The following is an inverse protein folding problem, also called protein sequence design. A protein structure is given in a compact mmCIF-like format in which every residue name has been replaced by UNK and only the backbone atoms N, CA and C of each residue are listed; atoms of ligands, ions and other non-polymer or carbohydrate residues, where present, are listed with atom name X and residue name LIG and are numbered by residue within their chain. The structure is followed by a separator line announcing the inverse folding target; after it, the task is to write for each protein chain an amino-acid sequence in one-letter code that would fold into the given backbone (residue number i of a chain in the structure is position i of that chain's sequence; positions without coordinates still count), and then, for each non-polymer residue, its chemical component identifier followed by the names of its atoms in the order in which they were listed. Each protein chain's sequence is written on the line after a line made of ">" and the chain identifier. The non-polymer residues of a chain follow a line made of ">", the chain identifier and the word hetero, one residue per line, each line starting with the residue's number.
data_IF_979996361663
#
_entry.id   IF_979996361663
#
_cell.length_a   1.000
_cell.length_b   1.000
_cell.length_c   1.000
_cell.angle_alpha   90.00
_cell.angle_beta   90.00
_cell.angle_gamma   90.00
#
_symmetry.space_group_name_H-M   'P 1'
#
loop_
_entity.id
_entity.type
_entity.pdbx_description
1 polymer ?
#
# COMPACT_ATOMS: atom_id res chain seq x y z
N UNK A 1 -3.45 -4.08 -20.56
CA UNK A 1 -4.20 -3.40 -19.65
C UNK A 1 -3.63 -3.62 -18.22
N UNK A 2 -3.42 -3.23 -16.88
CA UNK A 2 -3.20 -3.22 -15.61
C UNK A 2 -4.34 -4.21 -15.07
N UNK A 3 -3.93 -5.01 -14.45
CA UNK A 3 -4.58 -5.99 -13.27
C UNK A 3 -4.38 -6.28 -12.50
N UNK A 4 -4.87 -5.56 -11.23
CA UNK A 4 -4.30 -6.02 -10.01
C UNK A 4 -4.15 -7.34 -9.26
N UNK A 5 -5.49 -8.07 -9.72
CA UNK A 5 -5.31 -9.31 -9.34
C UNK A 5 -4.18 -10.43 -9.53
N UNK A 6 -3.94 -10.28 -10.82
CA UNK A 6 -2.92 -10.64 -12.10
C UNK A 6 -1.54 -10.20 -11.36
N UNK A 7 -1.54 -9.12 -10.31
CA UNK A 7 -0.53 -8.72 -10.24
C UNK A 7 -0.08 -9.47 -8.72
N UNK A 8 -1.12 -9.47 -7.77
CA UNK A 8 -1.02 -9.95 -6.77
C UNK A 8 -0.76 -11.54 -7.13
N UNK A 9 -1.42 -12.39 -8.09
CA UNK A 9 -1.44 -13.34 -8.29
C UNK A 9 0.29 -14.11 -8.83
N UNK A 10 0.94 -13.05 -9.79
CA UNK A 10 2.49 -12.95 -10.18
C UNK A 10 3.25 -12.76 -8.95
N UNK A 11 2.65 -11.83 -7.89
CA UNK A 11 3.79 -11.62 -6.74
C UNK A 11 3.71 -12.76 -5.79
N UNK A 12 2.87 -13.72 -5.87
CA UNK A 12 2.35 -15.18 -4.79
C UNK A 12 1.42 -14.61 -3.52
N UNK A 13 0.71 -13.11 -4.15
CA UNK A 13 0.08 -12.73 -2.52
C UNK A 13 -1.20 -13.41 -3.10
N UNK A 14 -1.98 -14.05 -1.49
CA UNK A 14 -2.88 -14.50 -1.55
C UNK A 14 -3.73 -13.06 -1.42
N UNK A 15 -4.88 -13.54 -2.33
CA UNK A 15 -6.41 -12.41 -1.67
C UNK A 15 -7.36 -13.44 -1.40
N UNK A 16 -8.42 -12.58 -0.59
CA UNK A 16 -9.81 -12.92 -0.58
C UNK A 16 -10.53 -11.39 -0.45
N UNK A 17 -11.32 -12.02 -1.03
CA UNK A 17 -12.80 -10.80 -1.34
C UNK A 17 -13.96 -11.46 -0.56
N UNK A 18 -13.99 -10.54 0.21
CA UNK A 18 -15.52 -10.65 1.21
C UNK A 18 -15.84 -9.24 1.97
N UNK A 19 -16.59 -9.98 2.82
CA UNK A 19 -16.75 -8.65 3.89
C UNK A 19 -15.98 -8.50 5.01
N UNK A 20 -15.90 -7.21 5.08
CA UNK A 20 -14.72 -6.32 6.23
C UNK A 20 -15.46 -5.31 7.37
N UNK A 21 -14.52 -5.11 8.55
CA UNK A 21 -15.40 -4.14 9.34
C UNK A 21 -15.56 -2.50 8.38
N UNK A 22 -16.87 -2.75 9.01
CA UNK A 22 -17.12 -1.16 8.59
C UNK A 22 -16.41 0.04 8.66
N UNK A 23 -16.19 0.55 7.37
CA UNK A 23 -15.36 1.67 7.27
C UNK A 23 -13.77 1.03 6.63
N UNK A 24 -13.66 -0.25 6.23
CA UNK A 24 -12.33 -0.72 5.88
C UNK A 24 -12.13 -1.56 4.69
N UNK A 25 -12.35 -1.14 3.49
CA UNK A 25 -11.96 -1.44 1.90
C UNK A 25 -11.31 -2.15 1.92
N UNK A 26 -10.50 -2.61 2.70
CA UNK A 26 -8.89 -3.71 2.46
C UNK A 26 -8.29 -3.80 3.86
N UNK A 27 -7.53 -5.01 3.84
CA UNK A 27 -6.11 -5.13 4.87
C UNK A 27 -5.81 -5.96 4.59
N UNK A 28 -3.67 -5.89 4.78
CA UNK A 28 -2.98 -7.33 4.32
C UNK A 28 -2.82 -7.73 5.80
N UNK A 29 -2.82 -9.16 6.05
CA UNK A 29 -2.63 -9.49 7.05
C UNK A 29 -0.76 -9.63 7.07
N UNK A 30 0.14 -9.11 7.98
CA UNK A 30 1.32 -9.16 7.87
C UNK A 30 2.24 -10.03 8.20
N UNK A 31 1.03 -11.20 9.24
CA UNK A 31 1.58 -12.34 9.46
C UNK A 31 2.03 -13.59 8.66
N UNK A 32 0.78 -13.50 7.26
CA UNK A 32 1.11 -14.86 6.92
C UNK A 32 0.64 -14.30 5.00
N UNK A 33 1.15 -12.89 5.03
CA UNK A 33 1.27 -11.76 4.07
C UNK A 33 -0.12 -12.27 3.08
N UNK A 34 -1.13 -12.36 3.61
CA UNK A 34 -3.07 -12.81 2.78
C UNK A 34 -3.08 -11.14 2.65
N UNK A 35 -3.83 -11.08 1.58
CA UNK A 35 -4.86 -9.60 0.99
C UNK A 35 -6.22 -9.88 1.71
N UNK A 36 -6.94 -8.91 2.43
CA UNK A 36 -8.81 -9.13 2.22
C UNK A 36 -8.83 -7.46 1.66
N UNK A 37 -9.72 -7.79 0.64
CA UNK A 37 -10.43 -6.68 -0.20
C UNK A 37 -11.85 -7.25 0.10
N UNK A 38 -12.31 -5.74 0.46
CA UNK A 38 -14.10 -5.82 0.60
C UNK A 38 -14.53 -6.12 -0.45
N UNK A 39 -15.83 -6.63 -0.22
CA UNK A 39 -16.48 -7.44 -1.76
C UNK A 39 -16.80 -6.05 -2.49
N UNK A 40 -17.42 -4.80 -1.31
CA UNK A 40 -18.03 -3.50 -2.30
C UNK A 40 -17.11 -2.77 -2.83
N UNK A 41 -15.42 -2.99 -2.63
CA UNK A 41 -14.20 -2.41 -3.18
C UNK A 41 -13.79 -3.50 -4.01
N UNK A 42 -14.31 -4.45 -4.41
CA UNK A 42 -13.34 -4.97 -5.60
C UNK A 42 -12.90 -4.61 -6.84
N UNK A 43 -13.74 -3.51 -7.20
CA UNK A 43 -13.43 -3.25 -8.53
C UNK A 43 -11.88 -1.59 -8.22
N UNK A 44 -12.03 -1.48 -6.65
CA UNK A 44 -11.31 -0.29 -6.23
C UNK A 44 -9.87 -0.81 -7.03
N UNK A 45 -9.33 0.01 -7.69
CA UNK A 45 -7.93 -0.07 -7.57
C UNK A 45 -6.74 0.49 -6.62
N UNK A 46 -6.91 1.53 -6.30
CA UNK A 46 -6.33 1.79 -4.94
C UNK A 46 -6.55 0.80 -3.92
N UNK A 47 -7.35 0.58 -3.70
CA UNK A 47 -7.47 -0.72 -2.42
C UNK A 47 -6.82 -1.63 -2.66
N UNK A 48 -6.58 -2.20 -4.12
CA UNK A 48 -5.94 -3.39 -4.26
C UNK A 48 -4.46 -3.10 -4.36
N UNK A 49 -4.05 -1.81 -4.91
CA UNK A 49 -2.68 -1.61 -5.01
C UNK A 49 -2.01 -1.03 -3.87
N UNK A 50 -2.82 -0.50 -2.63
CA UNK A 50 -2.46 -0.42 -1.21
C UNK A 50 -2.58 -1.28 -0.83
N UNK A 51 -2.80 -2.56 -1.06
CA UNK A 51 -2.87 -3.82 0.17
C UNK A 51 -1.79 -4.55 -0.46
N UNK A 52 -1.44 -4.03 -1.71
CA UNK A 52 -0.25 -5.10 -2.75
C UNK A 52 1.37 -4.16 -1.95
N UNK A 53 0.99 -3.00 -1.87
CA UNK A 53 2.27 -2.39 -1.39
C UNK A 53 2.63 -2.75 -0.09
N UNK A 54 1.85 -2.63 1.27
CA UNK A 54 1.95 -3.32 2.04
C UNK A 54 2.66 -4.31 2.41
N UNK A 55 2.12 -5.28 1.44
CA UNK A 55 2.40 -7.31 1.27
C UNK A 55 3.66 -7.10 0.75
N UNK A 56 4.37 -5.80 -0.21
CA UNK A 56 5.64 -5.75 -0.69
C UNK A 56 6.48 -5.23 0.28
N UNK A 57 6.00 -3.96 0.84
CA UNK A 57 7.02 -3.01 1.86
C UNK A 57 7.07 -3.49 2.94
N UNK A 58 5.90 -4.25 3.82
CA UNK A 58 6.01 -4.39 5.12
C UNK A 58 6.00 -5.89 5.66
N UNK A 59 6.11 -6.55 4.77
CA UNK A 59 6.01 -8.26 5.37
C UNK A 59 7.57 -8.59 5.33
N UNK A 60 8.07 -8.95 6.51
CA UNK A 60 8.76 -9.36 7.06
C UNK A 60 8.67 -10.51 7.68
N UNK A 61 9.46 -10.88 9.05
CA UNK A 61 8.71 -12.10 9.75
C UNK A 61 8.27 -12.26 10.59
N UNK A 62 7.07 -13.04 11.47
CA UNK A 62 6.19 -12.75 12.28
C UNK A 62 6.84 -11.37 13.51
N UNK A 63 8.00 -11.31 14.20
CA UNK A 63 8.13 -10.74 14.99
C UNK A 63 8.11 -9.23 14.43
N UNK A 64 8.46 -8.60 13.31
CA UNK A 64 8.58 -7.52 12.34
C UNK A 64 7.34 -7.24 12.16
N UNK A 65 6.47 -8.29 11.75
CA UNK A 65 4.79 -7.84 11.40
C UNK A 65 4.27 -7.74 13.13
N UNK A 66 4.34 -7.88 13.97
CA UNK A 66 4.18 -7.38 15.10
C UNK A 66 4.21 -6.28 15.68
N UNK A 67 5.72 -5.93 15.40
CA UNK A 67 6.32 -4.56 15.58
C UNK A 67 5.28 -3.47 14.76
N UNK A 68 5.00 -3.64 13.50
CA UNK A 68 4.44 -2.83 12.84
C UNK A 68 3.19 -2.60 13.24
N UNK A 69 2.52 -3.67 13.87
CA UNK A 69 0.99 -3.80 14.38
C UNK A 69 1.04 -2.36 15.31
N UNK A 70 2.14 -2.54 16.42
CA UNK A 70 1.75 -2.20 17.83
C UNK A 70 2.53 -0.56 17.65
N UNK A 71 3.78 -0.89 17.23
CA UNK A 71 4.94 0.82 16.99
C UNK A 71 3.70 1.80 16.55
N UNK A 72 3.17 2.78 16.69
CA UNK A 72 2.34 3.97 15.70
C UNK A 72 3.35 4.55 14.81
N UNK A 73 4.27 5.05 15.29
CA UNK A 73 5.64 5.75 14.17
C UNK A 73 5.72 4.53 13.11
N UNK A 74 5.92 3.38 13.40
CA UNK A 74 6.29 2.33 12.44
C UNK A 74 4.93 1.69 11.63
N UNK A 75 4.06 2.07 11.81
CA UNK A 75 2.33 2.17 11.45
C UNK A 75 2.59 2.86 10.31
N UNK A 76 2.66 4.42 10.90
CA UNK A 76 2.84 6.26 10.03
C UNK A 76 3.21 5.56 8.59
N UNK A 77 4.71 4.88 8.93
CA UNK A 77 5.71 4.63 7.86
C UNK A 77 5.16 4.03 6.93
N UNK A 78 5.00 3.24 7.27
CA UNK A 78 3.96 2.21 6.78
C UNK A 78 2.89 2.30 5.80
N UNK A 79 2.14 3.38 6.11
CA UNK A 79 0.74 3.97 5.91
C UNK A 79 1.02 4.34 4.51
N UNK A 80 2.04 5.92 5.03
CA UNK A 80 2.79 6.57 4.24
C UNK A 80 3.70 5.73 2.79
N UNK A 81 4.31 4.92 2.94
CA UNK A 81 4.82 4.19 1.93
C UNK A 81 4.11 3.44 0.97
N UNK A 82 3.14 2.74 1.63
CA UNK A 82 1.40 2.04 0.73
C UNK A 82 0.78 2.94 0.52
N UNK A 83 0.23 3.97 0.75
CA UNK A 83 -0.50 5.21 0.18
C UNK A 83 0.80 5.73 -1.27
N UNK A 84 1.87 6.49 -0.76
CA UNK A 84 2.08 6.59 -1.80
C UNK A 84 2.85 5.98 -3.05
N UNK A 85 3.26 4.74 -2.73
CA UNK A 85 3.05 4.05 -4.04
C UNK A 85 1.63 3.52 -4.93
N UNK A 86 0.84 3.86 -4.04
CA UNK A 86 -0.69 3.55 -4.64
C UNK A 86 -0.54 4.71 -5.43
N UNK A 87 -0.48 5.45 -4.71
CA UNK A 87 -0.87 7.19 -5.56
C UNK A 87 0.09 7.50 -6.94
N UNK A 88 1.45 6.56 -6.80
CA UNK A 88 2.48 6.90 -8.12
C UNK A 88 1.42 5.46 -9.00
N UNK A 89 1.07 4.15 -8.64
CA UNK A 89 0.85 3.32 -9.85
C UNK A 89 -0.63 3.78 -10.05
N UNK A 90 -1.63 4.45 -9.27
CA UNK A 90 -2.81 5.36 -9.93
C UNK A 90 -2.52 6.30 -10.73
N UNK A 91 -1.63 7.09 -10.63
CA UNK A 91 -1.01 8.45 -11.67
C UNK A 91 -1.01 7.61 -12.67
N UNK A 92 -0.10 7.21 -13.24
CA UNK A 92 -0.12 6.42 -13.98
C UNK A 92 -0.94 5.58 -14.93
N UNK A 93 -1.62 4.88 -14.15
CA UNK A 93 -3.42 4.06 -14.48
C UNK A 93 -4.51 5.58 -14.48
N UNK A 94 -4.39 6.94 -14.30
CA UNK A 94 -4.95 7.95 -14.53
C UNK A 94 -6.38 7.87 -13.55
N UNK A 95 -6.08 7.06 -11.89
CA UNK A 95 -6.90 7.29 -11.23
C UNK A 95 -6.89 7.62 -9.97
N UNK A 96 -5.56 8.37 -9.77
CA UNK A 96 -5.19 9.23 -8.68
C UNK A 96 -6.39 9.87 -8.36
N UNK A 97 -6.70 9.73 -6.53
CA UNK A 97 -7.43 10.81 -6.10
C UNK A 97 -6.81 11.82 -5.17
N UNK A 98 -5.92 12.62 -5.49
CA UNK A 98 -4.72 13.91 -4.92
C UNK A 98 -5.44 14.05 -3.45
N UNK A 99 -6.83 15.24 -3.18
CA UNK A 99 -7.41 15.08 -2.00
C UNK A 99 -7.05 14.09 -1.39
N UNK A 100 -7.45 12.67 -1.93
CA UNK A 100 -7.60 11.98 -0.68
C UNK A 100 -6.31 12.09 0.07
N UNK A 101 -5.51 11.38 -1.01
CA UNK A 101 -3.91 11.12 -0.65
C UNK A 101 -3.39 12.18 -0.04
N UNK A 102 -3.81 13.06 0.06
CA UNK A 102 -2.65 14.79 0.72
C UNK A 102 -3.29 14.41 2.07
N UNK A 103 -4.93 14.51 2.52
CA UNK A 103 -5.76 13.87 3.69
C UNK A 103 -4.88 12.97 4.70
N UNK A 104 -4.87 12.35 4.13
CA UNK A 104 -3.81 10.92 4.40
C UNK A 104 -2.82 10.97 4.65
N UNK A 105 -1.61 11.46 4.26
CA UNK A 105 -0.24 12.16 4.26
C UNK A 105 -0.32 12.76 5.54
N UNK A 106 -0.83 14.14 5.08
CA UNK A 106 -1.17 14.89 6.65
C UNK A 106 -1.24 14.20 8.00
N UNK A 107 -2.40 13.19 7.76
CA UNK A 107 -2.67 12.60 8.98
C UNK A 107 -1.56 11.47 9.46
N UNK A 108 -1.01 10.88 8.74
CA UNK A 108 0.19 9.93 8.76
C UNK A 108 1.66 10.50 9.24
N UNK A 109 1.79 11.54 8.43
CA UNK A 109 3.16 12.33 9.08
C UNK A 109 2.76 12.89 10.31
N UNK A 110 2.01 13.29 11.01
CA UNK A 110 1.29 13.65 12.13
C UNK A 110 2.07 12.74 13.45
N UNK A 111 1.77 11.33 12.74
CA UNK A 111 2.22 10.14 13.55
C UNK A 111 3.33 9.76 13.56
N UNK A 112 4.50 10.02 12.94
CA UNK A 112 5.72 9.86 12.75
C UNK A 112 6.50 10.73 14.22
N UNK A 113 7.93 10.39 14.28
CA UNK A 113 8.36 10.98 15.52
C UNK A 113 9.07 12.47 15.00
N UNK A 114 9.20 13.23 15.66
CA UNK A 114 9.36 14.61 15.39
C UNK A 114 10.84 14.83 14.47
N UNK A 115 11.48 13.84 14.74
CA UNK A 115 12.64 14.27 14.20
C UNK A 115 12.10 13.54 12.89
N UNK A 116 11.62 12.66 12.63
CA UNK A 116 10.70 12.21 10.84
C UNK A 116 9.83 12.91 10.25
N UNK A 117 9.59 14.06 10.56
CA UNK A 117 8.45 14.77 10.20
C UNK A 117 9.62 16.14 9.55
N UNK A 118 9.91 15.80 8.68
CA UNK A 118 10.46 16.71 7.51
C UNK A 118 10.53 15.94 6.30
N UNK A 119 10.94 17.14 5.46
CA UNK A 119 11.43 16.91 3.88
C UNK A 119 12.26 15.99 3.86
N UNK A 120 13.89 16.00 4.36
CA UNK A 120 14.69 14.89 4.16
C UNK A 120 14.22 13.84 3.90
N UNK A 121 13.44 13.42 5.54
CA UNK A 121 13.13 12.04 5.47
C UNK A 121 11.86 11.43 4.43
N UNK A 122 11.10 12.44 4.70
CA UNK A 122 10.19 11.86 3.16
C UNK A 122 10.65 11.69 1.80
N UNK A 123 11.51 12.40 0.98
CA UNK A 123 12.17 12.41 0.37
C UNK A 123 12.99 10.78 0.12
N UNK A 124 13.50 10.20 1.57
CA UNK A 124 14.27 9.27 1.41
C UNK A 124 13.36 8.16 1.40
N UNK A 125 12.31 8.57 1.55
CA UNK A 125 10.91 7.19 1.36
C UNK A 125 10.73 7.20 -0.49
N UNK A 126 11.15 8.02 -0.67
CA UNK A 126 10.26 8.29 -2.52
C UNK A 126 10.87 7.23 -2.82
N UNK A 127 12.55 7.13 -3.33
CA UNK A 127 12.98 5.50 -4.14
C UNK A 127 12.63 4.50 -3.75
N UNK A 128 12.00 4.17 -2.28
CA UNK A 128 11.78 2.89 -2.20
C UNK A 128 9.82 2.53 -2.65
N UNK A 129 9.26 3.56 -2.67
CA UNK A 129 7.95 3.88 -3.11
C UNK A 129 8.02 3.55 -4.80
N UNK A 130 8.68 4.50 -5.42
CA UNK A 130 8.97 4.34 -6.36
C UNK A 130 9.07 2.61 -7.05
N UNK A 131 9.92 2.04 -6.37
CA UNK A 131 10.42 0.77 -7.31
C UNK A 131 9.24 0.15 -6.80
N UNK A 132 8.27 0.29 -5.80
CA UNK A 132 7.66 -0.99 -5.17
C UNK A 132 6.46 -0.30 -6.49
N UNK A 133 6.21 0.78 -6.69
CA UNK A 133 5.49 1.33 -7.80
C UNK A 133 5.26 0.24 -8.91
N UNK A 134 6.60 0.57 -9.59
CA UNK A 134 7.11 0.18 -10.99
C UNK A 134 6.93 -1.56 -10.56
N UNK A 135 7.76 -2.28 -9.79
CA UNK A 135 6.83 -3.37 -9.89
C UNK A 135 6.04 -3.75 -9.94
N UNK A 136 4.76 -3.12 -9.25
CA UNK A 136 3.33 -3.48 -8.90
C UNK A 136 2.65 -3.61 -10.52
N UNK A 137 3.58 -2.32 -11.55
CA UNK A 137 3.08 -1.90 -12.57
C UNK A 137 3.56 -3.22 -13.64
N UNK A 138 4.33 -3.54 -13.74
CA UNK A 138 5.22 -4.38 -14.76
C UNK A 138 4.60 -5.96 -14.10
N UNK A 139 4.57 -6.30 -12.83
CA UNK A 139 3.64 -7.44 -12.33
C UNK A 139 2.06 -7.57 -13.02
N UNK A 140 1.77 -6.70 -12.92
CA UNK A 140 0.43 -6.42 -13.05
C UNK A 140 -0.27 -5.76 -14.65
N UNK A 141 0.95 -5.87 -15.18
CA UNK A 141 0.82 -6.62 -17.12
C UNK A 141 1.03 -4.82 -17.59
N UNK A 142 0.73 -3.43 -16.81
CA UNK A 142 0.91 -2.44 -17.20
C UNK A 142 1.83 -2.30 -18.31
N UNK A 143 3.26 -2.75 -18.52
CA UNK A 143 4.08 -2.48 -19.51
C UNK A 143 4.42 -3.98 -20.90
N UNK A 144 3.49 -4.35 -21.12
CA UNK A 144 3.35 -5.70 -21.37
C UNK A 144 2.13 -5.27 -22.90
N UNK A 145 1.91 -4.15 -22.76
CA UNK A 145 1.15 -3.65 -23.57
C UNK A 145 1.72 -3.08 -25.03
#
# INVERSE_FOLDING_TARGET
>A
MFNPRICAKNLGIPVRVQDTPEGTGGYTNMTNRCIVINKDQKDDTRVWVHEIAHALLDYRSHEDALRVTINKHIYARSEICADTTAFMVCTVLKCAKVDEYLKYMRHYISQLTIEQQNKKYLKELIPICKDAARRILITGGYYNE
#
